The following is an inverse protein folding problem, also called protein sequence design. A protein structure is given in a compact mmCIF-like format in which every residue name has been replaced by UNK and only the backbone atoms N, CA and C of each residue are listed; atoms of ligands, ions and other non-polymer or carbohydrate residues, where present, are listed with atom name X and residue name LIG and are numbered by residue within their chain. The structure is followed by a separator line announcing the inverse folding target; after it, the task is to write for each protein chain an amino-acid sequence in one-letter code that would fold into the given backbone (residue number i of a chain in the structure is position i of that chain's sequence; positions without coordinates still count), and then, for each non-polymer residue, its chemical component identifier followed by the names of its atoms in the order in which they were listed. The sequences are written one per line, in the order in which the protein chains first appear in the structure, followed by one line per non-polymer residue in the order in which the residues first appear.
data_IF_377775718055
#
_entry.id   IF_377775718055
#
_cell.length_a   1.000
_cell.length_b   1.000
_cell.length_c   1.000
_cell.angle_alpha   90.00
_cell.angle_beta   90.00
_cell.angle_gamma   90.00
#
_symmetry.space_group_name_H-M   'P 1'
#
loop_
_entity.id
_entity.type
_entity.pdbx_description
1 polymer ?
#
# COMPACT_ATOMS: atom_id res chain seq x y z
N UNK A 1 -23.49 -3.30 -2.36
CA UNK A 1 -22.76 -4.91 -1.53
C UNK A 1 -21.61 -5.41 -2.83
N UNK A 2 -21.56 -5.53 -3.64
CA UNK A 2 -19.87 -6.10 -3.90
C UNK A 2 -18.93 -5.28 -4.52
N UNK A 3 -19.03 -4.15 -4.89
CA UNK A 3 -18.74 -2.62 -5.66
C UNK A 3 -18.40 -2.15 -4.47
N UNK A 4 -18.97 -2.46 -2.65
CA UNK A 4 -18.50 -1.22 -2.08
C UNK A 4 -17.33 -1.95 -1.51
N UNK A 5 -17.55 -3.36 -0.90
CA UNK A 5 -16.40 -4.11 -0.41
C UNK A 5 -14.41 -3.98 -1.58
N UNK A 6 -14.44 -3.64 -2.75
CA UNK A 6 -13.92 -3.51 -3.99
C UNK A 6 -12.93 -1.95 -3.82
N UNK A 7 -14.44 -1.26 -2.93
CA UNK A 7 -14.01 0.66 -3.01
C UNK A 7 -13.11 0.30 -1.63
N UNK A 8 -13.71 -0.18 -0.60
CA UNK A 8 -13.02 -0.15 0.79
C UNK A 8 -11.57 -0.98 0.31
N UNK A 9 -11.25 -1.90 -0.09
CA UNK A 9 -10.37 -2.86 0.02
C UNK A 9 -8.88 -1.59 -1.02
N UNK A 10 -9.70 -1.06 -2.19
CA UNK A 10 -8.78 0.15 -2.89
C UNK A 10 -8.33 1.22 -1.74
N UNK A 11 -9.19 1.70 -0.79
CA UNK A 11 -9.24 2.63 0.00
C UNK A 11 -7.90 2.65 1.22
N UNK A 12 -7.79 1.13 1.64
CA UNK A 12 -6.83 0.08 2.33
C UNK A 12 -6.09 0.43 1.62
N UNK A 13 -5.88 -0.12 0.45
CA UNK A 13 -4.34 -0.75 -0.39
C UNK A 13 -3.75 0.86 -0.11
N UNK A 14 -4.47 1.97 -0.78
CA UNK A 14 -4.05 3.00 -1.11
C UNK A 14 -3.71 4.04 0.05
N UNK A 15 -4.09 3.43 1.52
CA UNK A 15 -3.66 4.32 3.12
C UNK A 15 -2.19 3.33 2.82
N UNK A 16 -2.55 2.25 2.86
CA UNK A 16 -1.29 1.54 3.25
C UNK A 16 0.23 1.98 2.39
N UNK A 17 -0.02 2.36 1.01
CA UNK A 17 0.99 2.29 -0.20
C UNK A 17 1.55 3.85 0.45
N UNK A 18 0.63 5.07 0.90
CA UNK A 18 1.05 5.87 1.11
C UNK A 18 1.91 6.45 2.56
N UNK A 19 1.13 5.70 3.71
CA UNK A 19 2.00 5.26 4.38
C UNK A 19 3.42 4.56 4.35
N UNK A 20 3.87 3.38 3.44
CA UNK A 20 5.06 2.89 2.78
C UNK A 20 5.81 3.94 2.42
N UNK A 21 5.75 4.58 1.62
CA UNK A 21 5.51 6.21 1.35
C UNK A 21 6.35 6.48 2.07
N UNK A 22 5.27 7.09 3.61
CA UNK A 22 6.26 7.86 4.49
C UNK A 22 7.47 7.66 5.57
N UNK A 23 7.52 6.37 5.12
CA UNK A 23 8.72 5.30 6.04
C UNK A 23 9.76 4.76 5.29
N UNK A 24 9.04 4.64 3.71
CA UNK A 24 10.67 4.17 2.91
C UNK A 24 11.31 5.93 3.04
N UNK A 25 10.46 6.74 3.01
CA UNK A 25 11.13 8.18 3.10
C UNK A 25 12.07 8.62 3.82
N UNK A 26 11.37 8.17 5.41
CA UNK A 26 11.82 8.26 6.68
C UNK A 26 13.22 7.32 7.35
N UNK A 27 13.24 6.17 6.54
CA UNK A 27 14.07 4.81 6.62
C UNK A 27 15.12 5.42 5.70
N UNK A 28 15.40 5.72 4.29
CA UNK A 28 15.68 6.08 3.51
C UNK A 28 16.88 7.01 4.02
N UNK A 29 16.73 8.29 4.88
CA UNK A 29 17.17 9.74 5.67
C UNK A 29 17.77 9.13 6.48
N UNK A 30 17.29 8.41 7.58
CA UNK A 30 17.58 8.39 8.93
C UNK A 30 18.68 6.93 9.20
N UNK A 31 19.14 6.21 8.01
CA UNK A 31 19.64 5.13 8.26
C UNK A 31 20.61 5.13 8.19
N UNK A 32 21.78 5.11 9.39
CA UNK A 32 23.21 5.19 9.16
C UNK A 32 24.54 3.95 9.22
N UNK A 33 25.56 4.12 8.90
CA UNK A 33 26.68 3.42 8.67
C UNK A 33 27.04 2.67 7.45
N UNK A 34 27.87 2.54 6.81
CA UNK A 34 28.36 1.76 5.48
C UNK A 34 27.66 0.39 5.08
N UNK A 35 27.13 0.14 5.81
CA UNK A 35 26.17 -1.73 5.25
C UNK A 35 24.76 -1.07 5.14
N UNK A 36 24.34 0.30 5.29
CA UNK A 36 23.08 0.62 5.28
C UNK A 36 22.84 1.61 3.79
N UNK A 37 24.22 2.14 3.19
CA UNK A 37 23.69 2.92 2.19
C UNK A 37 23.08 2.23 0.65
N UNK A 38 22.81 0.98 0.16
CA UNK A 38 22.43 -0.10 -1.01
C UNK A 38 21.05 -0.23 -0.20
N UNK A 39 20.51 0.03 1.32
CA UNK A 39 18.87 -0.07 1.68
C UNK A 39 18.84 1.26 1.40
N UNK A 40 19.73 2.31 1.45
CA UNK A 40 18.99 3.67 1.29
C UNK A 40 18.67 3.92 0.05
N UNK A 41 19.32 3.52 -0.82
CA UNK A 41 18.97 3.97 -2.64
C UNK A 41 18.02 3.08 -3.11
N UNK A 42 17.75 1.65 -2.50
CA UNK A 42 16.57 0.57 -2.61
C UNK A 42 15.34 1.84 -2.44
N UNK A 43 15.40 2.04 -0.77
CA UNK A 43 13.88 2.44 -0.54
C UNK A 43 13.66 3.82 -1.59
N UNK A 44 14.53 4.52 -1.88
CA UNK A 44 14.70 6.10 -2.26
C UNK A 44 13.90 5.51 -3.86
N UNK A 45 14.25 4.81 -4.41
CA UNK A 45 13.33 3.89 -5.53
C UNK A 45 12.46 3.45 -5.14
N UNK A 46 12.01 3.01 -3.73
CA UNK A 46 10.70 2.11 -3.99
C UNK A 46 9.88 3.10 -3.08
N UNK A 47 10.22 4.53 -2.96
CA UNK A 47 9.24 5.55 -2.58
C UNK A 47 8.55 6.23 -3.75
N UNK A 48 9.36 5.73 -5.25
CA UNK A 48 8.55 6.53 -6.33
C UNK A 48 7.90 5.16 -6.82
N UNK A 49 7.98 4.12 -6.78
CA UNK A 49 7.10 2.70 -6.67
C UNK A 49 5.78 2.79 -6.16
N UNK A 50 6.20 3.10 -4.67
CA UNK A 50 4.83 3.38 -4.38
C UNK A 50 3.57 4.39 -4.73
N UNK A 51 4.34 5.44 -4.55
CA UNK A 51 3.67 7.01 -5.30
C UNK A 51 2.53 6.42 -6.61
N UNK A 52 4.05 5.56 -7.41
CA UNK A 52 3.15 4.68 -8.67
C UNK A 52 1.61 4.07 -8.36
N UNK A 53 1.84 3.32 -7.19
CA UNK A 53 1.04 2.59 -6.86
C UNK A 53 0.13 2.95 -6.71
N UNK A 54 -0.16 3.65 -5.64
CA UNK A 54 -1.12 4.66 -4.53
C UNK A 54 -1.73 6.02 -5.85
N UNK A 55 -1.43 6.12 -7.06
CA UNK A 55 -1.89 7.08 -8.24
C UNK A 55 -2.74 6.12 -8.91
N UNK A 56 -2.10 4.57 -9.02
CA UNK A 56 -3.18 4.10 -10.09
C UNK A 56 -4.25 3.44 -9.38
N UNK A 57 -4.59 3.44 -7.75
CA UNK A 57 -5.30 3.30 -6.86
C UNK A 57 -5.98 4.04 -6.89
N UNK A 58 -5.69 5.39 -6.76
CA UNK A 58 -6.62 6.61 -6.37
C UNK A 58 -7.62 6.86 -7.94
N UNK A 59 -6.95 6.41 -9.34
CA UNK A 59 -7.43 6.28 -10.59
C UNK A 59 -8.62 5.69 -10.32
N UNK A 60 -8.30 4.24 -10.13
CA UNK A 60 -9.40 3.48 -9.85
C UNK A 60 -10.91 3.72 -8.89
N UNK A 61 -10.27 4.28 -7.90
CA UNK A 61 -11.76 4.39 -7.04
C UNK A 61 -11.87 5.97 -7.97
N UNK A 62 -11.46 6.51 -8.48
CA UNK A 62 -12.05 7.43 -8.99
C UNK A 62 -13.01 7.46 -10.70
N UNK A 63 -12.66 6.44 -11.41
CA UNK A 63 -13.15 5.10 -12.25
C UNK A 63 -14.20 4.86 -11.87
N UNK A 64 -14.69 4.82 -10.31
CA UNK A 64 -15.84 3.98 -9.81
C UNK A 64 -16.90 5.08 -8.85
N UNK A 65 -16.73 6.21 -9.41
CA UNK A 65 -17.35 7.17 -8.59
C UNK A 65 -16.69 7.53 -6.92
N UNK A 66 -15.41 7.05 -6.64
CA UNK A 66 -15.13 7.09 -4.90
C UNK A 66 -14.16 8.18 -5.06
N UNK A 67 -13.52 8.08 -3.92
CA UNK A 67 -11.78 9.04 -4.23
C UNK A 67 -10.98 8.41 -3.03
N UNK A 68 -10.05 8.16 -2.80
CA UNK A 68 -8.95 8.19 -2.32
C UNK A 68 -9.33 8.95 -0.60
N UNK A 69 -8.97 8.62 0.51
CA UNK A 69 -8.69 9.69 1.66
C UNK A 69 -7.85 10.40 1.97
N UNK A 70 -8.15 11.18 2.26
CA UNK A 70 -6.75 12.34 2.52
C UNK A 70 -6.19 12.26 3.85
N UNK A 71 -5.29 13.33 4.32
CA UNK A 71 -4.27 12.95 5.51
C UNK A 71 -5.36 12.79 6.82
N UNK A 72 -6.29 13.74 7.02
CA UNK A 72 -7.74 13.59 8.31
C UNK A 72 -8.15 12.39 7.94
N UNK A 73 -8.52 11.73 7.14
CA UNK A 73 -9.00 9.94 7.34
C UNK A 73 -8.01 9.12 7.41
N UNK A 74 -6.55 9.71 7.07
CA UNK A 74 -5.49 8.67 7.35
C UNK A 74 -5.10 7.89 9.06
N UNK A 75 -4.94 6.53 8.77
CA UNK A 75 -4.35 5.90 10.13
C UNK A 75 -3.48 5.12 9.99
N UNK A 76 -2.60 5.29 10.95
CA UNK A 76 -0.78 4.50 10.58
C UNK A 76 -0.92 3.16 11.15
N UNK A 77 -0.62 1.87 10.33
CA UNK A 77 -1.21 0.29 10.88
C UNK A 77 0.64 -0.18 11.01
N UNK A 78 1.78 0.36 10.28
CA UNK A 78 2.35 -0.22 10.13
C UNK A 78 3.97 -0.05 10.94
N UNK A 79 3.08 -1.02 12.13
CA UNK A 79 4.44 -0.85 13.17
C UNK A 79 5.96 -1.24 13.06
N UNK A 80 6.16 -2.22 12.14
CA UNK A 80 7.21 -3.01 11.87
C UNK A 80 8.15 -2.37 11.01
N UNK A 81 7.45 -1.17 9.86
CA UNK A 81 7.88 -0.83 9.22
C UNK A 81 9.00 0.50 9.50
N UNK A 82 8.47 1.22 11.12
CA UNK A 82 8.69 2.33 11.48
C UNK A 82 10.22 2.66 11.48
N UNK A 83 11.34 3.64 11.58
CA UNK A 83 12.84 4.13 11.68
C UNK A 83 12.78 3.33 12.88
N UNK A 84 13.95 2.55 13.34
CA UNK A 84 14.29 1.95 14.21
C UNK A 84 15.21 2.67 15.56
N UNK A 85 14.66 2.81 16.26
CA UNK A 85 15.65 3.82 17.76
C UNK A 85 17.54 3.60 17.25
N UNK A 86 18.02 2.11 16.91
CA UNK A 86 19.07 2.41 16.80
C UNK A 86 19.32 3.04 15.06
N UNK A 87 19.84 4.15 14.51
CA UNK A 87 19.80 4.27 13.28
C UNK A 87 21.00 3.15 12.23
N UNK A 88 21.80 2.47 13.22
CA UNK A 88 22.51 1.20 12.53
C UNK A 88 21.72 0.04 12.52
N UNK A 89 20.67 -0.41 12.73
CA UNK A 89 19.71 -1.52 13.21
C UNK A 89 19.16 -1.51 11.51
N UNK A 90 20.00 -1.94 10.58
CA UNK A 90 19.36 -2.40 9.27
C UNK A 90 18.56 -3.48 9.11
N UNK A 91 18.46 -4.62 9.81
CA UNK A 91 17.64 -5.68 10.07
C UNK A 91 16.42 -5.37 10.01
N UNK A 92 16.11 -4.44 11.20
CA UNK A 92 14.85 -4.19 11.69
C UNK A 92 14.41 -3.55 9.99
N UNK A 93 14.78 -2.46 9.49
CA UNK A 93 13.69 -2.28 8.30
C UNK A 93 13.77 -2.99 7.26
N UNK A 94 14.70 -3.90 7.26
CA UNK A 94 14.74 -5.09 6.18
C UNK A 94 13.13 -5.90 6.59
N UNK A 95 13.15 -6.20 7.93
CA UNK A 95 11.62 -7.45 7.95
C UNK A 95 10.53 -6.46 8.15
N UNK A 96 10.64 -4.98 8.46
CA UNK A 96 9.94 -4.00 8.06
C UNK A 96 8.96 -3.92 6.97
N UNK A 97 10.10 -3.77 5.69
CA UNK A 97 9.71 -4.51 4.88
C UNK A 97 9.56 -4.86 4.13
N UNK A 98 9.42 -6.31 4.87
CA UNK A 98 9.00 -7.83 4.41
C UNK A 98 7.57 -7.72 4.80
N UNK A 99 7.31 -7.49 6.01
CA UNK A 99 5.86 -7.39 6.38
C UNK A 99 5.54 -6.84 5.77
N UNK A 100 5.61 -5.06 5.54
CA UNK A 100 4.59 -4.18 5.12
C UNK A 100 4.05 -5.27 3.19
N UNK A 101 5.18 -5.53 2.55
CA UNK A 101 5.14 -6.25 1.33
C UNK A 101 4.06 -7.34 1.79
N UNK A 102 3.96 -7.94 2.51
CA UNK A 102 3.71 -9.27 2.98
C UNK A 102 1.86 -9.22 3.16
N UNK A 103 1.55 -7.46 3.78
CA UNK A 103 0.41 -7.46 4.14
C UNK A 103 -0.24 -6.68 2.64
N UNK A 104 0.73 -6.02 1.92
CA UNK A 104 0.09 -5.31 0.52
C UNK A 104 0.03 -6.70 -0.08
N UNK A 105 0.24 -7.53 -0.83
CA UNK A 105 0.02 -8.46 -0.93
C UNK A 105 -1.28 -9.65 -0.65
N UNK A 106 -1.25 -9.58 0.56
CA UNK A 106 -2.56 -9.83 1.25
C UNK A 106 -3.58 -9.78 0.44
N UNK A 107 -3.54 -7.94 0.90
CA UNK A 107 -4.65 -6.92 0.72
C UNK A 107 -5.06 -7.26 -0.95
N UNK A 108 -3.53 -6.92 -1.91
CA UNK A 108 -4.19 -7.04 -3.17
C UNK A 108 -4.71 -8.63 -3.83
N UNK A 109 -3.92 -9.77 -2.65
CA UNK A 109 -5.08 -10.90 -3.19
C UNK A 109 -6.79 -10.57 -3.02
N UNK A 110 -6.77 -10.19 -1.82
CA UNK A 110 -8.52 -9.91 -1.73
C UNK A 110 -9.09 -8.96 -2.60
N UNK A 111 -8.24 -7.81 -3.30
CA UNK A 111 -8.83 -6.86 -3.76
C UNK A 111 -9.13 -7.59 -5.59
N UNK A 112 -8.54 -8.41 -5.76
CA UNK A 112 -8.61 -9.54 -6.79
C UNK A 112 -9.82 -10.24 -6.50
N UNK A 113 -10.00 -11.05 -5.68
CA UNK A 113 -11.33 -11.63 -5.52
C UNK A 113 -12.38 -11.10 -5.61
N UNK A 114 -12.57 -10.18 -4.29
CA UNK A 114 -13.21 -8.85 -4.41
C UNK A 114 -13.88 -8.43 -6.00
N UNK A 115 -12.90 -8.27 -6.41
CA UNK A 115 -13.00 -7.43 -8.10
C UNK A 115 -13.54 -8.43 -8.90
N UNK A 116 -12.95 -10.04 -8.75
CA UNK A 116 -13.70 -11.38 -9.64
C UNK A 116 -15.37 -10.97 -9.45
N UNK A 117 -15.42 -11.19 -8.07
CA UNK A 117 -16.71 -11.36 -7.84
C UNK A 117 -17.89 -10.57 -8.35
N UNK A 118 -17.40 -9.70 -8.24
CA UNK A 118 -18.32 -7.70 -8.41
C UNK A 118 -18.77 -8.38 -9.86
N UNK A 119 -18.09 -8.94 -10.77
CA UNK A 119 -18.36 -9.07 -12.48
C UNK A 119 -18.88 -10.17 -12.62
N UNK A 120 -18.63 -11.06 -11.94
CA UNK A 120 -19.25 -12.17 -12.21
C UNK A 120 -20.79 -12.07 -11.61
N UNK A 121 -21.23 -11.51 -10.45
CA UNK A 121 -22.39 -10.65 -10.04
C UNK A 121 -22.89 -9.71 -11.76
N UNK A 122 -22.89 -8.84 -12.04
CA UNK A 122 -23.05 -7.84 -13.34
C UNK A 122 -23.52 -8.59 -14.26
N UNK A 123 -22.24 -9.55 -14.67
CA UNK A 123 -22.83 -10.39 -16.41
C UNK A 123 -24.05 -11.35 -15.78
N UNK A 124 -24.10 -11.93 -14.40
CA UNK A 124 -25.80 -12.97 -14.12
C UNK A 124 -26.46 -11.84 -14.09
N UNK A 125 -26.35 -10.60 -14.13
CA UNK A 125 -27.76 -9.65 -13.92
C UNK A 125 -28.23 -8.78 -15.36
N UNK A 126 -27.04 -8.94 -16.25
CA UNK A 126 -27.29 -8.36 -17.99
C UNK A 126 -27.60 -10.07 -18.43
N UNK A 127 -27.45 -11.39 -17.82
CA UNK A 127 -28.34 -12.19 -18.67
C UNK A 127 -29.38 -13.05 -18.22
N UNK A 128 -29.94 -11.86 -17.54
CA UNK A 128 -31.54 -11.83 -16.99
C UNK A 128 -32.43 -11.18 -17.21
N UNK A 129 -31.98 -9.71 -17.62
CA UNK A 129 -32.84 -8.95 -18.34
C UNK A 129 -33.23 -8.47 -19.93
#
# INVERSE_FOLDING_TARGET
MSSDRVVDLLRTAYADEIETVMNYQTNAIVLDGVRAEEIKESLKQDVQEELGHAEQLSQRLKQLDARPPGSAEFTAGQESLQPPEDSTDVLAVINGVLDAEEDAIATYRELIDAAEAADASAVAYRSRG
#
